data_IF_556537540774
#
_entry.id   IF_556537540774
#
_cell.length_a   1.000
_cell.length_b   1.000
_cell.length_c   1.000
_cell.angle_alpha   90.00
_cell.angle_beta   90.00
_cell.angle_gamma   90.00
#
_symmetry.space_group_name_H-M   'P 1'
#
loop_
_entity.id
_entity.type
_entity.pdbx_description
1 polymer ?
#
# COMPACT_ATOMS: atom_id res chain seq x y z
N UNK A 1 81.08 29.06 -0.01
CA UNK A 1 79.58 28.93 0.36
C UNK A 1 78.25 28.80 -0.67
N UNK A 2 78.07 27.62 -0.64
CA UNK A 2 77.07 27.00 -1.18
C UNK A 2 75.87 27.23 -0.48
N UNK A 3 74.79 28.05 -1.07
CA UNK A 3 73.71 27.76 -0.46
C UNK A 3 72.72 26.60 -1.22
N UNK A 4 71.85 26.03 -0.60
CA UNK A 4 71.11 25.35 -0.70
C UNK A 4 69.33 25.87 -0.49
N UNK A 5 68.57 25.65 -1.76
CA UNK A 5 67.54 26.01 -2.22
C UNK A 5 66.91 24.49 -2.02
N UNK A 6 66.19 24.69 -0.45
CA UNK A 6 64.92 23.36 -0.31
C UNK A 6 64.05 23.74 -0.78
N UNK A 7 63.23 23.05 -2.52
CA UNK A 7 61.51 23.55 -2.61
C UNK A 7 61.36 22.74 -1.80
N UNK A 8 60.18 23.54 -0.99
CA UNK A 8 59.50 22.68 -0.35
C UNK A 8 57.37 22.42 -1.89
N UNK A 9 57.49 21.26 -2.00
CA UNK A 9 56.48 20.63 -2.80
C UNK A 9 55.14 20.08 -1.67
N UNK A 10 54.32 21.59 -1.44
CA UNK A 10 53.17 21.04 -1.41
C UNK A 10 52.35 20.50 -2.61
N UNK A 11 52.03 19.28 -1.88
CA UNK A 11 50.82 18.22 -2.96
C UNK A 11 49.44 18.24 -1.99
N UNK A 12 49.11 19.21 -2.87
CA UNK A 12 47.43 19.99 -2.64
C UNK A 12 46.87 17.99 -2.73
N UNK A 13 46.34 16.64 -1.98
CA UNK A 13 45.55 16.24 -2.24
C UNK A 13 43.86 17.08 -2.69
N UNK A 14 43.81 17.44 -4.10
CA UNK A 14 42.08 17.77 -3.55
C UNK A 14 41.62 16.17 -3.49
N UNK A 15 40.78 15.86 -2.66
CA UNK A 15 39.89 15.37 -2.46
C UNK A 15 38.47 15.82 -3.39
N UNK A 16 38.30 14.77 -4.66
CA UNK A 16 37.51 15.28 -5.25
C UNK A 16 36.16 14.41 -4.66
N UNK A 17 35.35 15.60 -4.07
CA UNK A 17 33.79 15.01 -3.39
C UNK A 17 33.13 14.90 -4.82
N UNK A 18 33.35 14.11 -5.52
CA UNK A 18 31.94 13.24 -6.38
C UNK A 18 31.20 13.67 -5.68
N UNK A 19 30.17 14.32 -5.56
CA UNK A 19 28.90 14.09 -5.75
C UNK A 19 28.35 13.49 -6.65
N UNK A 20 27.77 12.29 -5.96
CA UNK A 20 27.40 11.03 -6.25
C UNK A 20 25.68 11.80 -6.61
N UNK A 21 25.79 11.71 -8.35
CA UNK A 21 24.23 12.47 -8.71
C UNK A 21 23.06 11.54 -7.81
N UNK A 22 21.87 11.75 -7.04
CA UNK A 22 21.44 11.35 -6.73
C UNK A 22 20.36 10.57 -8.23
N UNK A 23 19.88 9.37 -7.60
CA UNK A 23 19.20 8.95 -8.27
C UNK A 23 17.33 9.07 -8.30
N UNK A 24 17.16 10.11 -9.13
CA UNK A 24 15.86 10.35 -9.31
C UNK A 24 14.56 9.53 -9.03
N UNK A 25 13.74 9.41 -8.37
CA UNK A 25 12.49 8.45 -8.26
C UNK A 25 11.03 8.80 -8.39
N UNK A 26 10.07 8.68 -9.07
CA UNK A 26 8.99 8.99 -9.30
C UNK A 26 8.06 7.75 -8.78
N UNK A 27 7.39 8.19 -7.93
CA UNK A 27 6.43 7.48 -6.91
C UNK A 27 5.56 7.46 -6.82
N UNK A 28 4.55 6.66 -7.82
CA UNK A 28 2.71 6.59 -7.68
C UNK A 28 2.25 6.17 -6.86
N UNK A 29 1.93 7.01 -5.65
CA UNK A 29 0.48 6.24 -4.41
C UNK A 29 -0.73 5.83 -5.17
N UNK A 30 -1.20 4.76 -4.74
CA UNK A 30 -2.82 4.17 -5.15
C UNK A 30 -3.85 5.10 -4.71
N UNK A 31 -3.46 6.06 -3.49
CA UNK A 31 -4.35 6.75 -2.75
C UNK A 31 -4.25 8.07 -2.57
N UNK A 32 -5.07 8.96 -2.08
CA UNK A 32 -4.45 10.31 -1.75
C UNK A 32 -3.78 10.50 -0.17
N UNK A 33 -2.96 11.69 0.51
CA UNK A 33 -2.43 11.27 1.35
C UNK A 33 -3.43 11.40 2.85
N UNK A 34 -3.84 10.16 3.54
CA UNK A 34 -4.08 9.93 4.94
C UNK A 34 -3.07 9.15 5.52
N UNK A 35 -3.85 8.91 6.83
CA UNK A 35 -2.91 8.91 7.82
C UNK A 35 -1.93 7.47 7.91
N UNK A 36 -2.41 6.46 6.75
CA UNK A 36 -1.74 5.51 6.15
C UNK A 36 -0.68 5.58 5.42
N UNK A 37 -0.33 6.81 4.79
CA UNK A 37 0.77 7.20 4.00
C UNK A 37 1.87 7.89 4.97
N UNK A 38 1.78 7.60 5.98
CA UNK A 38 2.58 8.50 6.83
C UNK A 38 4.22 7.96 6.48
N UNK A 39 3.97 6.94 7.18
CA UNK A 39 5.59 6.19 6.75
C UNK A 39 6.40 6.53 5.77
N UNK A 40 5.82 6.49 4.64
CA UNK A 40 6.13 7.32 2.96
C UNK A 40 6.77 8.71 3.37
N UNK A 41 5.89 9.71 3.55
CA UNK A 41 5.46 10.69 3.50
C UNK A 41 6.80 11.25 4.68
N UNK A 42 6.86 10.75 6.30
CA UNK A 42 7.82 11.21 7.20
C UNK A 42 9.03 10.51 6.61
N UNK A 43 9.95 9.43 5.74
CA UNK A 43 10.74 8.86 5.27
C UNK A 43 11.40 10.56 4.31
N UNK A 44 10.11 10.84 3.52
CA UNK A 44 10.49 11.65 2.44
C UNK A 44 10.92 13.14 3.32
N UNK A 45 10.02 13.71 3.72
CA UNK A 45 9.84 14.76 5.07
C UNK A 45 11.25 15.20 5.94
N UNK A 46 11.80 13.82 6.60
CA UNK A 46 12.94 14.08 7.48
C UNK A 46 14.26 13.61 6.78
N UNK A 47 13.98 13.69 5.11
CA UNK A 47 15.06 13.01 3.92
C UNK A 47 15.90 11.75 4.53
N UNK A 48 14.98 10.94 4.63
CA UNK A 48 15.87 9.42 4.39
C UNK A 48 15.95 9.18 3.13
N UNK A 49 15.03 9.41 1.91
CA UNK A 49 15.70 9.15 1.06
C UNK A 49 16.92 10.01 0.46
N UNK A 50 17.14 11.38 0.99
CA UNK A 50 18.16 12.02 0.27
C UNK A 50 19.60 11.63 0.66
N UNK A 51 19.39 11.27 2.16
CA UNK A 51 20.08 10.80 2.84
C UNK A 51 21.38 9.20 2.16
N UNK A 52 20.00 8.81 1.25
CA UNK A 52 20.48 7.53 0.68
C UNK A 52 20.91 8.04 -1.02
N UNK A 53 21.03 8.80 -1.16
CA UNK A 53 21.70 9.25 -2.23
C UNK A 53 20.04 9.49 -3.65
N UNK A 54 19.00 9.72 -3.19
CA UNK A 54 17.92 9.26 -3.65
C UNK A 54 16.85 11.11 -4.05
N UNK A 55 16.77 11.23 -4.75
CA UNK A 55 15.68 12.83 -5.29
C UNK A 55 14.21 11.61 -5.71
N UNK A 56 13.22 11.92 -4.45
CA UNK A 56 12.32 11.10 -4.25
C UNK A 56 11.14 12.36 -4.91
N UNK A 57 9.67 12.12 -5.49
CA UNK A 57 9.14 12.66 -5.89
C UNK A 57 7.83 11.72 -5.58
N UNK A 58 6.90 11.86 -5.12
CA UNK A 58 5.58 11.05 -5.21
C UNK A 58 4.06 12.02 -5.08
N UNK A 59 3.16 10.81 -6.02
CA UNK A 59 1.82 11.56 -6.26
C UNK A 59 1.14 10.78 -6.14
N UNK A 60 0.13 11.30 -5.50
CA UNK A 60 -1.49 10.79 -5.33
C UNK A 60 -2.03 9.93 -6.64
N UNK A 61 -2.64 8.44 -6.22
CA UNK A 61 -3.64 8.22 -7.18
C UNK A 61 -4.99 7.74 -7.20
N UNK A 62 -5.52 7.24 -7.56
CA UNK A 62 -7.55 6.85 -7.76
C UNK A 62 -7.10 5.31 -7.92
N UNK A 63 -6.74 4.16 -7.31
CA UNK A 63 -7.00 2.95 -6.93
C UNK A 63 -5.64 2.10 -7.75
N UNK A 64 -5.31 1.34 -7.14
CA UNK A 64 -4.66 0.46 -7.48
C UNK A 64 -4.83 0.30 -9.22
N UNK A 65 -5.96 -0.26 -9.59
CA UNK A 65 -5.85 0.03 -11.66
C UNK A 65 -5.49 0.96 -12.20
N UNK A 66 -5.21 2.36 -11.45
CA UNK A 66 -4.31 3.39 -12.11
C UNK A 66 -3.03 3.04 -11.79
N UNK A 67 -2.39 3.15 -10.34
CA UNK A 67 -1.20 2.71 -10.07
C UNK A 67 -0.11 1.70 -11.31
N UNK A 68 -1.04 0.53 -11.29
CA UNK A 68 -0.25 0.07 -11.53
C UNK A 68 0.34 0.20 -13.15
N UNK A 69 -0.42 0.16 -14.12
CA UNK A 69 -0.11 0.49 -15.18
C UNK A 69 0.37 1.78 -15.51
N UNK A 70 0.85 2.93 -14.55
CA UNK A 70 1.87 3.87 -14.66
C UNK A 70 3.32 3.32 -14.09
N UNK A 71 3.50 2.32 -13.12
CA UNK A 71 4.71 1.78 -13.11
C UNK A 71 4.83 0.78 -14.15
N UNK A 72 4.09 -0.07 -14.43
CA UNK A 72 4.16 -0.69 -16.08
C UNK A 72 4.94 0.21 -17.16
N UNK A 73 4.55 0.93 -17.43
CA UNK A 73 5.22 1.93 -18.63
C UNK A 73 5.90 2.60 -18.38
N UNK A 74 6.54 2.56 -17.04
CA UNK A 74 8.08 3.35 -16.95
C UNK A 74 7.47 5.11 -16.83
N UNK A 75 6.15 5.18 -16.61
CA UNK A 75 5.94 6.84 -16.21
C UNK A 75 5.68 7.21 -14.81
N UNK A 76 5.75 6.17 -14.38
CA UNK A 76 6.33 5.85 -12.56
C UNK A 76 7.72 4.80 -12.31
N UNK A 77 8.77 5.08 -11.80
CA UNK A 77 9.69 3.88 -11.03
C UNK A 77 8.96 3.30 -10.73
N UNK A 78 8.63 3.67 -9.16
CA UNK A 78 7.77 2.55 -8.29
C UNK A 78 6.25 3.20 -7.92
N UNK A 79 5.72 2.40 -6.83
CA UNK A 79 4.27 2.79 -6.95
C UNK A 79 4.04 1.86 -5.70
N UNK A 80 2.83 2.11 -4.88
CA UNK A 80 1.75 1.52 -4.42
C UNK A 80 0.87 0.85 -4.92
N UNK A 81 0.60 -0.16 -5.09
CA UNK A 81 -0.99 -0.79 -5.26
C UNK A 81 -0.74 -2.00 -4.74
N UNK A 82 -2.47 -2.48 -4.89
CA UNK A 82 -2.89 -4.20 -3.93
C UNK A 82 -2.12 -5.35 -4.95
N UNK A 83 -1.36 -6.12 -4.04
CA UNK A 83 -1.18 -7.36 -4.94
C UNK A 83 -2.41 -7.96 -5.67
N UNK A 84 -3.38 -8.14 -5.11
CA UNK A 84 -4.17 -9.24 -5.98
C UNK A 84 -4.36 -8.64 -7.29
N UNK A 85 -4.38 -7.13 -7.29
CA UNK A 85 -4.95 -6.25 -8.64
C UNK A 85 -3.53 -6.90 -9.57
N UNK A 86 -2.50 -6.78 -8.60
CA UNK A 86 -0.81 -6.76 -9.71
C UNK A 86 -0.92 -8.48 -10.22
N UNK A 87 -1.39 -9.47 -9.62
CA UNK A 87 -1.75 -10.61 -9.96
C UNK A 87 -2.54 -10.94 -11.31
N UNK A 88 -3.52 -9.81 -11.45
CA UNK A 88 -4.81 -10.12 -12.13
C UNK A 88 -3.99 -9.63 -13.74
N UNK A 89 -3.11 -8.41 -13.07
CA UNK A 89 -2.28 -7.70 -13.98
C UNK A 89 -1.33 -8.27 -15.03
N UNK A 90 -0.02 -8.87 -14.18
CA UNK A 90 0.82 -9.72 -14.66
C UNK A 90 -0.26 -11.17 -15.71
N UNK A 91 -0.58 -11.82 -15.37
CA UNK A 91 -1.96 -13.00 -16.24
C UNK A 91 -2.32 -12.10 -17.32
N UNK A 92 -3.02 -11.34 -17.43
CA UNK A 92 -3.43 -10.11 -18.90
C UNK A 92 -2.15 -9.55 -19.81
N UNK A 93 -1.18 -9.23 -19.20
CA UNK A 93 0.02 -8.71 -19.02
C UNK A 93 1.64 -9.51 -19.10
N UNK A 94 1.17 -10.93 -19.56
CA UNK A 94 2.43 -11.44 -19.19
C UNK A 94 4.29 -10.94 -19.07
N UNK A 95 4.10 -10.03 -20.17
CA UNK A 95 5.16 -9.59 -20.70
C UNK A 95 5.64 -8.06 -20.38
N UNK A 96 4.79 -7.61 -19.32
CA UNK A 96 5.25 -6.31 -18.54
C UNK A 96 5.71 -7.36 -16.85
N UNK A 97 6.79 -7.51 -16.56
CA UNK A 97 7.24 -7.98 -15.58
C UNK A 97 7.19 -7.01 -14.30
N UNK A 98 6.16 -6.31 -14.19
CA UNK A 98 6.59 -5.25 -12.86
C UNK A 98 6.09 -6.46 -11.57
N UNK A 99 6.92 -6.25 -10.62
CA UNK A 99 6.93 -6.81 -9.39
C UNK A 99 6.99 -6.00 -8.57
N UNK A 100 6.03 -7.01 -7.19
CA UNK A 100 6.26 -6.53 -5.49
C UNK A 100 7.14 -6.69 -5.33
N UNK A 101 7.89 -5.77 -4.31
CA UNK A 101 9.48 -5.65 -3.94
C UNK A 101 8.91 -5.32 -2.28
N UNK A 102 7.73 -4.93 -1.89
CA UNK A 102 8.02 -4.76 -0.28
C UNK A 102 6.15 -4.63 -0.01
N UNK A 103 5.79 -5.33 1.13
CA UNK A 103 4.48 -5.71 1.76
C UNK A 103 4.41 -4.20 2.71
N UNK A 104 3.54 -3.38 2.43
CA UNK A 104 2.71 -2.21 3.10
C UNK A 104 1.84 -3.05 4.12
N UNK A 105 0.75 -3.45 3.84
CA UNK A 105 -0.41 -4.33 4.53
C UNK A 105 -0.25 -5.45 4.24
N UNK A 106 0.66 -6.25 5.60
CA UNK A 106 0.28 -7.80 5.43
C UNK A 106 -0.94 -8.47 5.56
N UNK A 107 -1.61 -7.28 6.59
CA UNK A 107 -3.45 -8.15 6.66
C UNK A 107 -4.15 -6.90 5.71
N UNK A 108 -4.78 -7.40 4.88
CA UNK A 108 -5.34 -6.68 3.76
C UNK A 108 -6.54 -5.78 4.55
N UNK A 109 -6.55 -4.26 4.07
CA UNK A 109 -7.43 -3.66 4.94
C UNK A 109 -8.69 -3.96 4.10
N UNK A 110 -9.14 -4.45 3.23
CA UNK A 110 -10.52 -5.25 2.12
C UNK A 110 -11.93 -5.32 3.12
N UNK A 111 -12.98 -4.85 3.47
CA UNK A 111 -13.79 -4.58 3.89
C UNK A 111 -14.98 -3.91 3.01
N UNK A 112 -16.29 -5.11 3.62
CA UNK A 112 -17.61 -4.51 3.59
C UNK A 112 -17.66 -3.75 5.00
N UNK A 113 -18.31 -2.45 4.17
CA UNK A 113 -18.84 -1.50 5.27
C UNK A 113 -19.80 -0.94 5.15
N UNK A 114 -21.05 -1.46 5.98
CA UNK A 114 -22.56 -1.63 6.28
C UNK A 114 -22.93 -1.14 7.24
N UNK A 115 -24.07 -0.40 7.52
CA UNK A 115 -24.74 0.50 8.77
C UNK A 115 -25.30 -0.86 9.19
N UNK A 116 -25.23 -1.04 10.76
CA UNK A 116 -26.26 -2.46 11.67
C UNK A 116 -27.98 -1.53 11.58
N UNK A 117 -28.50 -0.57 11.39
CA UNK A 117 -29.67 0.17 11.10
C UNK A 117 -30.22 -0.33 10.04
N UNK A 118 -29.42 -0.38 8.68
CA UNK A 118 -29.41 -0.71 7.69
C UNK A 118 -29.39 -2.03 7.62
N UNK A 119 -29.20 -3.19 8.69
CA UNK A 119 -29.43 -4.34 8.54
C UNK A 119 -28.16 -5.35 7.98
N UNK A 120 -27.03 -4.93 8.28
CA UNK A 120 -25.72 -4.81 7.85
C UNK A 120 -24.83 -5.56 8.94
N UNK A 121 -24.91 -7.23 9.12
CA UNK A 121 -23.84 -7.08 10.64
C UNK A 121 -22.90 -8.06 10.22
N UNK A 122 -23.48 -8.94 8.93
CA UNK A 122 -22.49 -10.37 8.53
C UNK A 122 -22.50 -10.24 6.78
N UNK A 123 -21.46 -10.92 6.80
CA UNK A 123 -21.32 -11.04 5.19
C UNK A 123 -22.70 -12.05 4.60
N UNK A 124 -23.46 -12.59 5.11
CA UNK A 124 -24.72 -13.18 4.59
C UNK A 124 -26.09 -12.18 4.74
N UNK A 125 -26.12 -11.05 5.72
CA UNK A 125 -26.87 -10.00 5.51
C UNK A 125 -26.67 -9.33 4.47
N UNK A 126 -25.96 -8.99 3.23
CA UNK A 126 -25.74 -8.61 2.01
C UNK A 126 -26.46 -9.12 1.07
N UNK A 127 -26.84 -10.59 1.18
CA UNK A 127 -28.51 -10.76 0.25
C UNK A 127 -29.52 -10.08 0.58
N UNK A 128 -30.32 -9.63 -0.46
CA UNK A 128 -31.23 -8.53 -0.89
C UNK A 128 -30.45 -6.88 -0.42
N UNK A 129 -29.35 -7.00 -0.30
CA UNK A 129 -28.76 -5.17 -0.16
C UNK A 129 -28.41 -4.66 -1.05
N UNK A 130 -27.97 -3.60 -1.23
CA UNK A 130 -27.20 -2.95 -2.60
C UNK A 130 -25.83 -2.35 -1.66
N UNK A 131 -25.21 -2.71 -3.14
CA UNK A 131 -23.39 -2.90 -2.27
C UNK A 131 -23.07 -1.75 -3.06
N UNK A 132 -22.47 -0.38 -2.70
CA UNK A 132 -22.24 0.24 -3.26
C UNK A 132 -20.17 0.02 -3.78
N UNK A 133 -19.86 0.21 -4.74
CA UNK A 133 -18.84 -0.52 -4.98
C UNK A 133 -18.19 0.18 -6.27
N UNK A 134 -16.78 1.28 -6.22
CA UNK A 134 -16.53 1.89 -6.94
C UNK A 134 -15.47 0.76 -7.71
N UNK A 135 -15.56 1.21 -8.94
CA UNK A 135 -14.80 -0.22 -10.32
C UNK A 135 -13.26 -0.53 -9.61
N UNK A 136 -12.83 0.51 -9.71
CA UNK A 136 -11.14 0.58 -9.42
C UNK A 136 -10.88 0.52 -8.10
N UNK A 137 -11.45 -0.17 -7.19
CA UNK A 137 -11.58 -0.19 -5.79
C UNK A 137 -10.84 -1.81 -5.69
N UNK A 138 -9.28 -1.94 -5.08
CA UNK A 138 -8.83 -2.86 -4.98
C UNK A 138 -10.04 -3.86 -3.90
N UNK A 139 -10.44 -3.31 -2.73
CA UNK A 139 -11.26 -4.30 -2.14
C UNK A 139 -12.55 -4.75 -3.18
N UNK A 140 -13.01 -4.15 -4.22
CA UNK A 140 -14.46 -4.74 -4.96
C UNK A 140 -13.37 -5.55 -5.74
N UNK A 141 -12.68 -5.37 -6.36
CA UNK A 141 -11.90 -6.37 -7.23
C UNK A 141 -11.54 -7.80 -6.13
N UNK A 142 -11.90 -8.00 -4.87
CA UNK A 142 -12.23 -9.40 -4.29
C UNK A 142 -13.73 -9.54 -3.82
N UNK A 143 -14.57 -8.95 -4.41
CA UNK A 143 -15.88 -9.93 -4.31
C UNK A 143 -16.04 -10.99 -4.57
N UNK A 144 -15.82 -11.25 -5.27
CA UNK A 144 -16.26 -12.68 -6.23
C UNK A 144 -15.75 -13.77 -5.23
N UNK A 145 -14.07 -13.56 -4.86
CA UNK A 145 -14.07 -14.17 -3.48
C UNK A 145 -14.42 -14.42 -2.36
N UNK A 146 -14.51 -13.43 -1.66
CA UNK A 146 -15.47 -12.75 -1.16
C UNK A 146 -16.89 -13.49 -0.72
N UNK A 147 -17.90 -13.84 -1.33
CA UNK A 147 -18.81 -14.15 -1.88
C UNK A 147 -19.17 -15.65 -1.78
N UNK A 148 -17.69 -15.86 -2.42
CA UNK A 148 -17.95 -17.71 -2.50
C UNK A 148 -17.39 -18.18 -1.10
N UNK A 149 -16.12 -17.29 -0.47
CA UNK A 149 -15.62 -17.96 0.85
C UNK A 149 -16.99 -18.37 2.11
N UNK A 150 -17.79 -17.13 2.04
CA UNK A 150 -18.95 -16.52 2.80
C UNK A 150 -20.37 -17.19 2.34
N UNK A 151 -20.32 -17.89 1.30
CA UNK A 151 -21.55 -18.91 0.50
C UNK A 151 -22.78 -17.83 0.29
N UNK A 152 -22.52 -16.53 -0.13
CA UNK A 152 -23.38 -15.88 -0.34
C UNK A 152 -24.04 -15.39 -1.76
N UNK A 153 -25.08 -15.83 -1.72
CA UNK A 153 -25.66 -15.79 -3.49
C UNK A 153 -26.12 -14.45 -3.86
N UNK A 154 -25.02 -14.75 -4.44
CA UNK A 154 -24.42 -12.86 -5.51
C UNK A 154 -25.91 -12.25 -5.94
N UNK A 155 -26.72 -13.58 -6.46
CA UNK A 155 -27.36 -12.71 -7.52
C UNK A 155 -28.37 -11.97 -6.71
N UNK A 156 -28.41 -12.20 -5.19
CA UNK A 156 -29.43 -11.24 -4.31
C UNK A 156 -29.12 -10.38 -4.23
N UNK A 157 -27.23 -9.87 -4.45
CA UNK A 157 -26.80 -8.36 -4.51
C UNK A 157 -26.70 -7.45 -5.22
N UNK A 158 -27.37 -6.66 -5.07
CA UNK A 158 -27.57 -5.31 -5.82
C UNK A 158 -26.28 -4.66 -5.76
N UNK A 159 -25.75 -4.64 -7.21
CA UNK A 159 -24.29 -4.07 -7.08
C UNK A 159 -24.82 -2.53 -7.99
N UNK A 160 -24.45 -1.34 -7.38
CA UNK A 160 -24.48 -0.09 -7.15
C UNK A 160 -23.00 0.48 -7.88
N UNK A 161 -22.69 0.92 -9.25
CA UNK A 161 -21.21 1.19 -9.58
C UNK A 161 -21.04 2.74 -8.89
N UNK A 162 -20.70 3.03 -7.80
CA UNK A 162 -20.33 4.17 -7.31
C UNK A 162 -18.90 4.59 -7.52
N UNK A 163 -18.28 5.89 -7.44
CA UNK A 163 -17.42 6.67 -7.25
C UNK A 163 -17.17 7.08 -6.00
N UNK A 164 -15.61 7.05 -5.84
CA UNK A 164 -14.90 7.01 -4.14
C UNK A 164 -15.60 8.70 -3.83
N UNK A 165 -15.54 9.60 -4.66
CA UNK A 165 -16.59 11.02 -3.50
C UNK A 165 -17.49 10.79 -2.88
N UNK A 166 -18.53 9.68 -3.35
CA UNK A 166 -20.20 9.50 -3.12
C UNK A 166 -20.44 8.88 -2.38
N UNK A 167 -19.30 7.29 -2.29
CA UNK A 167 -19.23 6.03 -1.83
C UNK A 167 -20.07 6.15 0.00
N UNK A 168 -19.44 6.57 0.30
CA UNK A 168 -19.88 6.74 2.14
C UNK A 168 -20.65 7.76 2.11
N UNK A 169 -21.11 8.72 1.58
CA UNK A 169 -22.34 9.59 0.98
C UNK A 169 -23.16 9.10 1.13
N UNK A 170 -23.26 8.06 0.36
CA UNK A 170 -24.28 7.24 -0.18
C UNK A 170 -24.79 6.51 0.74
N UNK A 171 -23.60 5.76 1.52
CA UNK A 171 -23.99 4.62 2.76
C UNK A 171 -24.76 5.36 3.35
N UNK A 172 -23.92 7.01 4.74
CA UNK A 172 -24.75 7.39 5.35
C UNK A 172 -26.31 8.10 5.22
N UNK A 173 -25.99 8.13 3.85
CA UNK A 173 -27.66 8.78 3.70
C UNK A 173 -28.99 7.31 3.14
N UNK A 174 -28.27 5.97 3.74
CA UNK A 174 -29.01 4.73 3.28
C UNK A 174 -29.20 4.79 1.73
N UNK A 175 -29.06 5.44 0.67
CA UNK A 175 -28.75 5.02 -0.77
C UNK A 175 -28.11 3.75 -1.22
N UNK A 176 -27.38 3.34 -0.41
CA UNK A 176 -27.16 2.04 -0.27
C UNK A 176 -26.87 1.49 0.87
N UNK A 177 -26.98 0.38 1.12
CA UNK A 177 -27.14 -0.43 2.55
C UNK A 177 -25.68 -0.61 3.01
N UNK A 178 -24.61 -1.44 2.22
CA UNK A 178 -22.99 -1.24 2.23
C UNK A 178 -22.12 -0.77 1.13
N UNK A 179 -20.97 -0.73 0.85
CA UNK A 179 -19.63 -0.59 0.67
C UNK A 179 -18.69 -1.58 0.72
N UNK A 180 -17.82 -1.32 -0.57
CA UNK A 180 -16.31 -1.85 -0.41
C UNK A 180 -15.55 -0.56 0.00
N UNK A 181 -14.71 -1.12 0.52
CA UNK A 181 -13.57 0.06 0.85
C UNK A 181 -12.12 -0.77 1.61
N UNK A 182 -11.42 0.47 2.33
CA UNK A 182 -10.85 0.09 3.35
C UNK A 182 -11.23 0.50 4.37
N UNK A 183 -10.82 -0.45 5.18
CA UNK A 183 -11.75 -0.62 6.91
C UNK A 183 -11.79 0.79 7.60
N UNK A 184 -10.12 1.36 7.34
CA UNK A 184 -9.58 2.41 8.55
C UNK A 184 -10.36 3.70 7.42
N UNK A 185 -10.16 3.51 5.88
CA UNK A 185 -10.59 5.11 5.39
C UNK A 185 -12.13 5.16 5.46
N UNK A 186 -13.08 3.82 5.42
CA UNK A 186 -14.33 4.10 5.39
C UNK A 186 -15.15 4.18 6.70
N UNK A 187 -14.49 3.74 7.04
CA UNK A 187 -15.04 3.97 9.15
C UNK A 187 -14.81 5.01 9.25
N UNK A 188 -13.53 5.69 8.93
CA UNK A 188 -13.52 7.33 9.41
C UNK A 188 -14.26 8.62 8.73
N UNK A 189 -14.43 7.97 7.75
CA UNK A 189 -14.94 8.51 6.69
C UNK A 189 -16.46 8.82 7.01
N UNK A 190 -16.99 7.80 7.33
CA UNK A 190 -18.41 7.91 7.49
C UNK A 190 -18.75 7.99 9.09
N UNK A 191 -17.82 8.30 10.49
CA UNK A 191 -17.61 9.03 11.53
C UNK A 191 -17.25 10.36 10.86
N UNK A 192 -16.96 10.58 10.00
CA UNK A 192 -17.04 12.56 9.54
C UNK A 192 -18.26 12.65 9.19
N UNK A 193 -19.11 11.99 8.46
CA UNK A 193 -20.74 12.28 7.68
C UNK A 193 -21.58 12.01 9.22
N UNK A 194 -21.15 12.15 10.74
CA UNK A 194 -22.16 12.03 11.54
C UNK A 194 -22.93 10.62 11.99
N UNK A 195 -22.26 9.20 11.16
CA UNK A 195 -22.68 8.08 11.41
C UNK A 195 -22.17 7.64 12.45
N UNK A 196 -23.65 7.63 13.47
CA UNK A 196 -22.97 6.54 14.85
C UNK A 196 -22.16 5.80 14.94
N UNK A 197 -20.67 5.57 15.53
CA UNK A 197 -19.75 4.31 15.80
C UNK A 197 -20.16 3.31 16.44
N UNK A 198 -21.64 3.32 16.81
CA UNK A 198 -22.21 1.80 17.20
C UNK A 198 -22.90 1.06 15.91
N UNK A 199 -23.59 2.21 15.25
CA UNK A 199 -24.37 1.91 13.73
C UNK A 199 -23.25 1.23 12.67
N UNK A 200 -21.95 1.45 12.86
CA UNK A 200 -20.69 1.28 11.67
C UNK A 200 -20.84 -0.29 11.69
N UNK A 201 -20.92 -1.37 11.07
CA UNK A 201 -20.61 -2.30 10.95
C UNK A 201 -18.92 -3.01 9.54
N UNK A 202 -17.94 -3.20 10.57
CA UNK A 202 -16.81 -3.26 9.30
C UNK A 202 -16.71 -4.69 9.47
N UNK A 203 -16.93 -5.00 8.11
CA UNK A 203 -16.69 -6.49 8.16
C UNK A 203 -15.25 -7.03 7.58
N UNK A 204 -14.00 -6.52 7.87
CA UNK A 204 -12.96 -7.40 7.29
C UNK A 204 -12.65 -8.55 6.65
N UNK A 205 -12.67 -8.12 5.35
CA UNK A 205 -12.55 -10.23 4.47
C UNK A 205 -11.32 -10.71 4.96
N UNK A 206 -10.61 -10.32 5.76
CA UNK A 206 -9.65 -10.95 6.23
C UNK A 206 -10.03 -11.76 7.40
N UNK A 207 -10.64 -12.06 7.58
CA UNK A 207 -11.57 -12.03 8.88
C UNK A 207 -12.53 -13.05 8.49
N UNK A 208 -13.00 -13.12 7.46
CA UNK A 208 -14.33 -13.96 6.66
C UNK A 208 -13.65 -14.96 5.36
N UNK A 209 -12.60 -15.14 5.41
CA UNK A 209 -11.85 -16.36 4.74
C UNK A 209 -10.64 -16.02 3.13
N UNK A 210 -11.06 -14.65 3.53
CA UNK A 210 -9.59 -14.00 2.73
C UNK A 210 -8.02 -13.66 3.28
N UNK A 211 -7.30 -14.87 2.89
CA UNK A 211 -6.05 -14.89 3.57
C UNK A 211 -5.35 -14.62 1.78
N UNK A 212 -5.93 -12.93 2.03
CA UNK A 212 -4.38 -12.51 0.41
C UNK A 212 -3.56 -11.68 1.73
N UNK A 213 -2.69 -10.86 0.68
CA UNK A 213 -2.03 -10.11 1.29
C UNK A 213 -3.02 -8.82 0.59
N UNK A 214 -1.96 -7.15 0.93
CA UNK A 214 -2.98 -6.34 1.42
C UNK A 214 -1.90 -5.37 -0.26
N UNK A 215 -2.04 -3.95 -0.22
CA UNK A 215 -1.10 -2.96 -0.75
C UNK A 215 0.55 -3.42 -0.30
N UNK A 216 1.47 -3.08 -1.90
CA UNK A 216 2.32 -3.58 -1.85
C UNK A 216 3.22 -1.95 -2.61
N UNK A 217 4.77 -2.20 -1.95
CA UNK A 217 5.33 -1.11 -3.39
C UNK A 217 5.74 -2.19 -4.13
N UNK A 218 5.67 -1.81 -5.47
CA UNK A 218 5.87 -2.21 -7.11
C UNK A 218 6.56 -1.47 -7.09
N UNK A 219 7.67 -2.27 -8.20
CA UNK A 219 8.85 -1.39 -9.04
C UNK A 219 8.86 -1.86 -10.92
N UNK A 220 9.09 -1.02 -11.43
CA UNK A 220 9.15 -0.62 -13.18
C UNK A 220 10.44 -1.99 -12.95
N UNK A 221 10.22 -2.86 -14.41
CA UNK A 221 11.47 -3.63 -14.36
C UNK A 221 12.49 -3.32 -14.87
N UNK A 222 12.17 -3.17 -15.71
CA UNK A 222 13.67 -1.68 -16.59
C UNK A 222 14.36 -0.81 -15.28
N UNK A 223 13.79 -0.01 -14.81
CA UNK A 223 14.45 0.34 -13.57
C UNK A 223 14.99 -0.28 -12.71
N UNK A 224 14.62 -1.14 -12.05
CA UNK A 224 14.76 -2.05 -11.11
C UNK A 224 16.30 -2.63 -11.46
N UNK A 225 16.34 -3.13 -12.47
CA UNK A 225 17.40 -3.64 -13.44
C UNK A 225 18.63 -2.83 -13.61
N UNK A 226 18.20 -1.53 -13.79
CA UNK A 226 19.32 -0.34 -14.24
C UNK A 226 19.75 0.14 -12.55
N UNK A 227 18.88 0.28 -11.76
CA UNK A 227 18.90 0.73 -10.53
C UNK A 227 18.45 0.17 -9.75
N UNK A 228 19.68 -1.63 -8.92
CA UNK A 228 18.95 -2.37 -8.42
C UNK A 228 19.81 -1.51 -6.62
N UNK A 229 20.80 -1.18 -6.78
CA UNK A 229 21.54 -0.33 -5.46
C UNK A 229 19.98 0.88 -4.79
N UNK A 230 19.86 1.50 -6.06
CA UNK A 230 19.10 2.64 -6.11
C UNK A 230 17.31 1.88 -4.88
N UNK A 231 16.75 1.07 -5.71
CA UNK A 231 15.39 0.28 -5.37
C UNK A 231 15.94 -0.47 -3.66
N UNK A 232 17.04 -0.96 -3.15
CA UNK A 232 17.64 -1.05 -2.00
C UNK A 232 17.63 -0.02 -1.31
N UNK A 233 17.93 1.09 -1.86
CA UNK A 233 18.32 2.39 -0.60
C UNK A 233 16.75 3.47 -0.31
N UNK A 234 15.71 3.32 -1.34
CA UNK A 234 14.87 3.68 -1.49
C UNK A 234 13.75 2.12 -0.10
N UNK A 235 14.19 0.94 -0.19
CA UNK A 235 12.86 0.37 0.66
C UNK A 235 14.05 0.29 1.98
N UNK A 236 15.32 0.62 2.27
CA UNK A 236 15.43 0.68 3.43
C UNK A 236 15.30 1.96 4.20
N UNK A 237 14.87 3.11 2.95
CA UNK A 237 14.10 4.36 3.76
C UNK A 237 12.81 4.75 4.07
N UNK A 238 12.41 3.10 3.31
CA UNK A 238 10.64 2.92 3.50
C UNK A 238 10.75 2.25 5.36
N UNK A 239 11.10 1.36 5.24
CA UNK A 239 11.47 0.47 6.31
C UNK A 239 12.11 1.57 7.60
N UNK A 240 12.98 2.50 7.79
CA UNK A 240 13.01 3.65 8.81
C UNK A 240 11.55 4.42 8.97
N UNK A 241 11.37 4.43 8.07
CA UNK A 241 9.92 5.61 8.12
C UNK A 241 8.88 4.92 8.68
N UNK A 242 8.94 3.84 8.47
CA UNK A 242 7.69 2.43 9.12
C UNK A 242 7.65 2.33 10.18
N UNK A 243 9.24 2.00 11.09
CA UNK A 243 10.10 1.82 12.24
C UNK A 243 9.56 3.03 12.73
N UNK A 244 10.22 4.19 12.11
CA UNK A 244 9.53 5.52 13.46
C UNK A 244 8.52 5.83 13.37
N UNK A 245 7.19 5.32 12.19
CA UNK A 245 5.87 5.58 11.97
C UNK A 245 5.24 4.84 13.37
N UNK A 246 5.36 3.41 13.34
CA UNK A 246 5.20 2.62 14.45
C UNK A 246 5.63 2.91 16.16
N UNK A 247 7.08 3.44 15.89
CA UNK A 247 7.50 3.47 17.30
C UNK A 247 6.62 5.28 18.49
N UNK A 248 6.35 5.81 17.12
CA UNK A 248 5.75 7.29 17.13
C UNK A 248 4.77 7.89 16.21
N UNK A 249 3.65 7.41 16.22
CA UNK A 249 2.65 8.03 14.84
C UNK A 249 2.05 9.35 15.23
N UNK A 250 1.57 10.02 16.36
CA UNK A 250 1.62 10.98 16.04
C UNK A 250 2.47 12.37 16.12
N UNK A 251 3.83 11.63 16.08
CA UNK A 251 4.87 12.17 15.35
C UNK A 251 5.23 12.28 13.92
N UNK A 252 5.17 11.23 13.39
CA UNK A 252 4.88 10.76 11.92
C UNK A 252 3.52 11.50 11.34
N UNK A 253 2.48 10.81 12.01
CA UNK A 253 1.02 11.74 11.27
C UNK A 253 0.88 13.05 10.26
N UNK A 254 2.15 14.00 10.90
CA UNK A 254 2.48 15.47 10.85
C UNK A 254 2.87 15.34 9.72
N UNK A 255 2.95 14.69 9.06
CA UNK A 255 4.02 14.48 7.22
C UNK A 255 2.66 14.60 6.58
N UNK A 256 1.92 13.78 6.67
CA UNK A 256 0.35 13.60 5.97
C UNK A 256 -0.06 14.75 6.24
N UNK A 257 -0.19 15.92 7.06
CA UNK A 257 -0.58 17.47 7.30
C UNK A 257 0.35 18.34 6.41
N UNK A 258 1.28 17.77 5.96
CA UNK A 258 2.82 18.86 5.15
C UNK A 258 1.94 18.47 3.38
N UNK A 259 1.49 16.90 3.35
CA UNK A 259 0.86 17.06 1.84
C UNK A 259 -0.35 17.16 1.69
N UNK A 260 -1.17 17.37 2.80
CA UNK A 260 -2.58 17.40 2.65
C UNK A 260 -3.28 18.63 3.34
N UNK A 261 -3.44 19.67 2.57
CA UNK A 261 -3.84 20.88 3.48
C UNK A 261 -5.83 20.89 3.92
N UNK A 262 -6.43 19.75 3.56
CA UNK A 262 -7.65 19.54 4.38
C UNK A 262 -7.79 18.50 5.39
N UNK A 263 -6.47 17.67 5.43
CA UNK A 263 -6.21 16.73 6.58
C UNK A 263 -6.41 17.29 7.97
N UNK A 264 -7.30 16.90 9.06
CA UNK A 264 -7.08 17.07 10.44
C UNK A 264 -6.47 15.94 11.15
N UNK A 265 -4.95 16.46 12.36
CA UNK A 265 -4.05 15.76 13.02
C UNK A 265 -4.80 13.99 13.44
N UNK A 266 -6.00 14.84 14.44
CA UNK A 266 -6.59 13.61 14.79
C UNK A 266 -7.52 12.77 14.28
N UNK A 267 -7.75 13.22 13.00
CA UNK A 267 -8.63 11.91 11.86
C UNK A 267 -7.86 11.08 11.38
N UNK A 268 -6.73 11.96 10.97
CA UNK A 268 -5.12 10.84 10.36
C UNK A 268 -4.27 10.24 11.17
N UNK A 269 -4.58 10.21 12.27
CA UNK A 269 -3.92 9.81 13.57
C UNK A 269 -4.69 8.64 13.94
N UNK A 270 -6.03 8.39 14.08
CA UNK A 270 -6.56 7.84 14.13
C UNK A 270 -6.92 6.90 13.06
N UNK A 271 -7.06 7.23 12.20
CA UNK A 271 -6.90 6.42 11.00
C UNK A 271 -5.34 5.33 10.68
N UNK A 272 -4.32 6.20 10.75
CA UNK A 272 -2.68 5.49 11.36
C UNK A 272 -2.88 4.57 11.89
N UNK A 273 -3.30 4.86 13.22
CA UNK A 273 -3.57 3.58 13.95
C UNK A 273 -4.16 2.88 13.80
N UNK A 274 -5.01 2.79 13.27
CA UNK A 274 -6.50 1.13 12.85
C UNK A 274 -5.53 0.62 11.63
N UNK A 275 -4.99 0.89 10.99
CA UNK A 275 -4.12 0.45 9.75
C UNK A 275 -2.85 0.03 10.62
N UNK A 276 -2.01 0.54 11.36
CA UNK A 276 -0.96 -0.01 12.43
C UNK A 276 -1.15 -1.39 13.02
N UNK A 277 -2.72 -1.02 13.96
CA UNK A 277 -2.74 -1.88 14.19
C UNK A 277 -3.61 -3.55 13.98
N UNK A 278 -4.28 -3.00 12.68
CA UNK A 278 -5.15 -4.18 11.91
C UNK A 278 -4.73 -4.64 10.81
N UNK A 279 -3.43 -4.08 10.31
CA UNK A 279 -2.78 -4.24 8.86
C UNK A 279 -1.22 -4.77 8.70
N UNK A 280 -1.01 -3.77 9.87
CA UNK A 280 0.84 -3.50 9.27
C UNK A 280 1.39 -4.46 10.20
N UNK A 281 1.03 -4.25 11.75
CA UNK A 281 1.69 -4.64 12.56
C UNK A 281 1.49 -6.41 12.60
N UNK A 282 1.41 -6.87 12.44
CA UNK A 282 0.64 -8.29 12.86
C UNK A 282 1.57 -9.45 13.30
N UNK A 283 1.42 -10.64 13.67
CA UNK A 283 2.02 -11.38 14.07
C UNK A 283 2.94 -11.72 13.17
N UNK A 284 2.92 -12.06 11.92
CA UNK A 284 3.43 -12.37 10.62
C UNK A 284 4.72 -11.42 10.34
N UNK A 285 4.27 -9.90 10.98
CA UNK A 285 5.23 -9.04 10.40
C UNK A 285 5.77 -8.82 11.73
N UNK A 286 5.87 -9.41 12.78
CA UNK A 286 6.44 -9.17 14.32
C UNK A 286 7.05 -10.31 14.05
N UNK A 287 7.04 -11.62 13.58
CA UNK A 287 8.04 -12.75 13.70
C UNK A 287 9.24 -12.43 12.76
N UNK A 288 9.00 -12.01 11.39
CA UNK A 288 9.52 -12.40 9.78
C UNK A 288 10.12 -10.44 9.67
N UNK A 289 9.75 -9.69 10.24
CA UNK A 289 10.07 -8.31 9.90
C UNK A 289 9.05 -7.62 8.68
N UNK A 290 9.30 -6.24 8.81
CA UNK A 290 8.17 -5.35 7.97
C UNK A 290 8.67 -5.85 6.49
N UNK A 291 7.81 -5.97 5.49
CA UNK A 291 7.87 -5.85 4.06
C UNK A 291 7.66 -6.70 3.11
N UNK A 292 7.86 -7.99 3.68
CA UNK A 292 7.95 -9.56 3.04
C UNK A 292 6.83 -10.70 3.43
N UNK A 293 7.18 -11.24 2.80
CA UNK A 293 5.89 -12.28 2.14
C UNK A 293 6.06 -13.68 2.82
N UNK A 294 5.07 -14.29 2.86
CA UNK A 294 5.53 -15.92 2.77
C UNK A 294 5.00 -16.58 1.72
N UNK A 295 6.21 -17.39 1.12
CA UNK A 295 6.26 -17.62 -0.32
C UNK A 295 4.94 -18.07 -0.53
N UNK A 296 4.70 -19.14 0.68
CA UNK A 296 3.58 -20.72 0.30
C UNK A 296 2.23 -20.13 0.88
N UNK A 297 2.10 -18.88 1.36
CA UNK A 297 0.77 -17.65 1.48
C UNK A 297 0.65 -17.19 0.36
N UNK A 298 1.56 -16.59 -0.23
CA UNK A 298 1.51 -16.05 -1.37
C UNK A 298 0.68 -16.63 -2.66
N UNK A 299 1.38 -18.22 -2.96
CA UNK A 299 1.35 -18.93 -3.93
C UNK A 299 -0.41 -19.45 -3.55
N UNK A 300 -0.68 -19.76 -1.93
CA UNK A 300 -2.29 -20.01 -1.43
C UNK A 300 -3.12 -19.02 -1.81
N UNK A 301 -2.73 -17.68 -2.23
CA UNK A 301 -3.58 -15.86 -2.44
C UNK A 301 -3.85 -16.33 -3.56
N UNK A 302 -2.50 -16.64 -4.71
CA UNK A 302 -3.08 -16.58 -5.89
C UNK A 302 -4.10 -17.68 -6.19
N UNK A 303 -3.89 -19.15 -5.42
CA UNK A 303 -4.68 -19.87 -5.88
C UNK A 303 -6.54 -19.51 -5.46
N UNK A 304 -6.24 -19.16 -4.41
CA UNK A 304 -7.70 -18.31 -3.77
C UNK A 304 -8.47 -17.37 -4.87
N UNK A 305 -7.61 -16.32 -5.16
CA UNK A 305 -8.05 -15.76 -6.55
C UNK A 305 -8.09 -16.60 -7.75
N UNK A 306 -7.47 -17.39 -8.35
CA UNK A 306 -7.93 -18.50 -9.33
C UNK A 306 -8.83 -19.46 -9.20
N UNK A 307 -9.76 -19.29 -8.04
CA UNK A 307 -11.37 -20.14 -7.26
C UNK A 307 -12.39 -18.97 -8.19
N UNK A 308 -12.10 -18.11 -8.66
CA UNK A 308 -13.44 -17.04 -8.96
C UNK A 308 -13.03 -16.34 -10.52
N UNK A 309 -11.35 -16.08 -10.85
CA UNK A 309 -11.30 -15.54 -12.01
C UNK A 309 -10.14 -16.76 -12.68
N UNK A 310 -10.45 -16.96 -13.94
CA UNK A 310 -9.83 -17.89 -14.83
C UNK A 310 -8.92 -17.24 -15.43
N UNK A 311 -7.28 -17.55 -14.34
CA UNK A 311 -6.32 -17.17 -15.24
C UNK A 311 -5.86 -17.69 -16.70
N UNK A 312 -5.16 -17.02 -17.71
CA UNK A 312 -4.85 -17.31 -19.25
C UNK A 312 -3.46 -17.41 -19.21
N UNK A 313 -2.53 -16.82 -17.82
CA UNK A 313 -1.29 -17.17 -17.99
C UNK A 313 -0.88 -16.92 -16.34
N UNK A 314 -1.57 -17.92 -15.72
CA UNK A 314 -1.50 -17.90 -14.02
C UNK A 314 -0.07 -17.68 -13.74
N UNK A 315 0.45 -16.29 -13.11
CA UNK A 315 1.99 -16.13 -12.73
C UNK A 315 1.96 -17.03 -11.35
N UNK A 316 3.41 -17.68 -11.09
CA UNK A 316 3.85 -17.95 -9.95
C UNK A 316 3.91 -16.87 -8.73
N UNK A 317 4.34 -17.55 -7.47
CA UNK A 317 4.68 -16.46 -6.70
C UNK A 317 5.56 -15.91 -7.08
N UNK A 318 6.78 -16.06 -7.05
CA UNK A 318 8.30 -15.82 -7.74
C UNK A 318 7.95 -15.04 -8.57
N UNK A 319 6.90 -15.15 -9.49
CA UNK A 319 7.06 -13.83 -10.60
C UNK A 319 6.11 -12.40 -9.92
N UNK A 320 5.65 -12.76 -9.00
CA UNK A 320 4.92 -11.39 -8.46
C UNK A 320 5.92 -10.63 -7.17
N UNK A 321 6.63 -11.34 -6.44
CA UNK A 321 7.16 -10.91 -5.41
C UNK A 321 8.80 -10.94 -5.65
N UNK A 322 9.62 -9.80 -5.20
CA UNK A 322 11.30 -10.36 -5.15
C UNK A 322 11.76 -9.48 -3.82
N UNK A 323 12.07 -10.59 -3.10
CA UNK A 323 12.25 -10.55 -1.96
C UNK A 323 14.13 -10.02 -2.06
N UNK A 324 14.69 -9.83 -2.98
CA UNK A 324 16.03 -9.30 -3.14
C UNK A 324 16.07 -8.05 -2.91
N UNK A 325 15.60 -7.09 -3.11
CA UNK A 325 15.77 -5.53 -2.69
C UNK A 325 15.82 -5.44 -1.56
N UNK A 326 14.95 -6.35 -0.26
CA UNK A 326 15.25 -6.02 1.04
C UNK A 326 15.91 -6.05 2.10
N UNK A 327 15.67 -4.93 3.00
CA UNK A 327 16.95 -5.19 4.18
C UNK A 327 16.94 -6.41 4.95
N UNK A 328 18.59 -6.44 5.55
CA UNK A 328 18.25 -8.05 6.03
C UNK A 328 17.16 -7.95 7.37
N UNK A 329 16.68 -9.36 7.83
CA UNK A 329 15.17 -9.53 8.27
C UNK A 329 15.92 -8.61 9.95
N UNK A 330 16.92 -8.56 10.10
CA UNK A 330 17.25 -8.17 11.50
C UNK A 330 17.06 -6.37 11.47
N UNK A 331 17.20 -6.15 10.07
CA UNK A 331 16.87 -4.55 9.80
C UNK A 331 15.62 -3.84 9.81
N UNK A 332 14.46 -4.97 9.75
CA UNK A 332 13.50 -4.25 9.51
C UNK A 332 12.36 -4.62 10.27
N UNK A 333 12.89 -5.19 11.60
CA UNK A 333 12.02 -5.55 12.70
C UNK A 333 10.81 -4.41 12.89
N UNK A 334 9.78 -4.71 13.27
CA UNK A 334 8.90 -3.58 13.99
C UNK A 334 9.18 -3.88 15.46
N UNK A 335 9.93 -2.73 15.98
CA UNK A 335 10.12 -2.08 17.32
C UNK A 335 9.34 -1.42 17.98
#
# INVERSE_FOLDING_TARGET
MKLVKIAFSLALLAASNAALASTTIKFSNDWKWEGPAAPLLHALDNGYFTENGLDVTMDTGKGSLEAIPRVASGTYNMGAADINSLIKFRDQNPDLAVKAIFVLYNKPPFAIVGRKSLGVNSPKDLEGKILGAPAPDGAYAQWDAFVKANDIDASKVAIENVGFPVREPMLAQGKVDAITGFSFSSYINLKAKAVPEDDISVILMADHGLDLYGNVIIVNPDFAEKNPDAVKAFLASVVRGMQDTIAAPATAVKAVLNHNDVAREAVELERLQMALDQNIVTEEVLANGLGDVQMDRLEKSIDQIGDTYTFTNRPAAADIFDASFLPAASERMAK
#
